data_IF_433505845231
#
_entry.id   IF_433505845231
#
_cell.length_a   1.000
_cell.length_b   1.000
_cell.length_c   1.000
_cell.angle_alpha   90.00
_cell.angle_beta   90.00
_cell.angle_gamma   90.00
#
_symmetry.space_group_name_H-M   'P 1'
#
loop_
_entity.id
_entity.type
_entity.pdbx_description
1 polymer ?
#
# COMPACT_ATOMS: atom_id res chain seq x y z
N UNK A 1 -38.64 8.93 -9.96
CA UNK A 1 -38.34 7.38 -10.02
C UNK A 1 -37.07 7.14 -8.85
N UNK A 2 -37.66 6.64 -7.76
CA UNK A 2 -36.29 6.99 -6.57
C UNK A 2 -35.40 6.02 -6.47
N UNK A 3 -34.17 6.72 -6.74
CA UNK A 3 -32.64 6.27 -6.91
C UNK A 3 -32.44 6.05 -5.04
N UNK A 4 -32.45 4.84 -4.73
CA UNK A 4 -31.97 4.80 -3.16
C UNK A 4 -30.64 4.56 -3.47
N UNK A 5 -29.55 5.46 -2.74
CA UNK A 5 -28.10 5.28 -3.01
C UNK A 5 -27.86 4.43 -1.56
N UNK A 6 -27.61 3.02 -2.03
CA UNK A 6 -26.83 1.96 -1.36
C UNK A 6 -25.42 2.46 -0.69
N UNK A 7 -25.79 2.66 0.64
CA UNK A 7 -24.40 2.73 1.20
C UNK A 7 -24.46 1.84 1.70
N UNK A 8 -23.60 0.44 1.09
CA UNK A 8 -23.18 -0.97 1.54
C UNK A 8 -22.74 -0.90 3.40
N UNK A 9 -23.34 -0.64 4.26
CA UNK A 9 -23.06 -1.11 5.43
C UNK A 9 -23.33 -2.59 5.54
N UNK A 10 -21.83 -3.02 5.10
CA UNK A 10 -21.43 -4.57 5.43
C UNK A 10 -22.33 -5.16 6.73
N UNK A 11 -23.49 -6.13 7.12
CA UNK A 11 -23.83 -6.58 8.10
C UNK A 11 -23.34 -7.93 7.41
N UNK A 12 -22.39 -8.22 8.44
CA UNK A 12 -22.24 -9.58 8.37
C UNK A 12 -23.60 -10.83 9.03
N UNK A 13 -24.54 -11.11 8.11
CA UNK A 13 -25.81 -12.24 8.85
C UNK A 13 -25.25 -13.72 8.60
N UNK A 14 -24.76 -13.98 9.65
CA UNK A 14 -24.73 -15.37 9.91
C UNK A 14 -25.78 -16.32 9.97
N UNK A 15 -26.40 -16.90 8.84
CA UNK A 15 -27.12 -17.60 8.43
C UNK A 15 -26.69 -18.98 8.85
N UNK A 16 -27.57 -19.42 10.05
CA UNK A 16 -26.90 -21.08 10.72
C UNK A 16 -28.37 -21.60 9.91
N UNK A 17 -27.72 -22.71 9.30
CA UNK A 17 -28.53 -23.72 8.53
C UNK A 17 -28.90 -24.54 9.48
N UNK A 18 -30.26 -25.09 9.38
CA UNK A 18 -30.51 -26.17 10.52
C UNK A 18 -30.75 -27.10 9.69
N UNK A 19 -30.45 -28.10 9.22
CA UNK A 19 -30.95 -29.76 9.22
C UNK A 19 -29.39 -30.59 9.37
N UNK A 20 -29.66 -31.35 10.48
CA UNK A 20 -29.25 -33.12 10.96
C UNK A 20 -29.62 -33.46 11.87
N UNK A 21 -30.00 -34.59 11.82
CA UNK A 21 -30.62 -35.64 12.66
C UNK A 21 -30.14 -35.42 14.31
N UNK A 22 -31.28 -36.02 15.25
CA UNK A 22 -30.37 -36.43 16.85
C UNK A 22 -30.02 -37.64 16.72
N UNK A 23 -28.71 -37.21 17.43
CA UNK A 23 -28.06 -38.22 18.21
C UNK A 23 -27.75 -37.53 19.23
N UNK A 24 -28.42 -38.13 20.19
CA UNK A 24 -27.75 -37.64 21.77
C UNK A 24 -26.24 -38.39 22.42
N UNK A 25 -25.82 -37.03 22.42
CA UNK A 25 -24.06 -37.20 23.01
C UNK A 25 -23.96 -35.89 23.67
N UNK A 26 -23.81 -36.44 24.73
CA UNK A 26 -23.31 -35.33 25.91
C UNK A 26 -23.31 -33.19 25.51
N UNK A 27 -24.04 -32.74 26.51
CA UNK A 27 -24.08 -31.06 26.36
C UNK A 27 -22.70 -31.10 26.97
N UNK A 28 -21.32 -30.48 25.97
CA UNK A 28 -20.34 -29.68 26.75
C UNK A 28 -21.20 -28.32 26.15
N UNK A 29 -21.17 -27.46 27.12
CA UNK A 29 -21.72 -25.75 27.24
C UNK A 29 -20.95 -25.39 26.13
N UNK A 30 -21.44 -24.97 24.97
CA UNK A 30 -20.75 -24.17 24.53
C UNK A 30 -20.39 -22.72 25.28
N UNK A 31 -19.31 -22.42 25.68
CA UNK A 31 -18.63 -21.08 25.97
C UNK A 31 -19.11 -20.24 25.21
N UNK A 32 -20.43 -19.09 25.77
CA UNK A 32 -20.58 -17.88 24.87
C UNK A 32 -19.72 -17.06 24.71
N UNK A 33 -19.30 -16.93 23.25
CA UNK A 33 -18.25 -15.88 22.90
C UNK A 33 -18.15 -14.28 23.57
N UNK A 34 -16.89 -14.57 24.26
CA UNK A 34 -16.58 -13.28 25.15
C UNK A 34 -17.28 -12.06 25.45
N UNK A 35 -18.00 -12.34 26.74
CA UNK A 35 -18.69 -11.24 27.38
C UNK A 35 -17.37 -10.25 27.73
N UNK A 36 -17.10 -9.28 26.72
CA UNK A 36 -16.35 -8.05 27.30
C UNK A 36 -16.76 -7.66 28.58
N UNK A 37 -15.84 -7.24 29.91
CA UNK A 37 -16.21 -6.76 30.98
C UNK A 37 -16.85 -5.33 31.23
N UNK A 38 -17.71 -5.07 31.77
CA UNK A 38 -18.34 -3.67 31.73
C UNK A 38 -17.61 -2.71 32.58
N UNK A 39 -17.12 -1.54 31.76
CA UNK A 39 -16.37 -0.65 32.18
C UNK A 39 -17.30 0.53 33.01
N UNK A 40 -16.49 0.54 34.11
CA UNK A 40 -17.32 1.11 35.06
C UNK A 40 -18.13 2.49 34.97
N UNK A 41 -17.53 3.30 33.75
CA UNK A 41 -17.74 4.50 32.85
C UNK A 41 -19.34 4.12 32.91
N UNK A 42 -19.87 2.84 32.50
CA UNK A 42 -21.29 2.56 31.82
C UNK A 42 -22.13 2.23 33.10
N UNK A 43 -23.29 1.83 32.86
CA UNK A 43 -24.12 1.27 33.95
C UNK A 43 -24.81 -0.17 33.44
N UNK A 44 -24.65 -0.29 31.99
CA UNK A 44 -24.71 -1.10 31.13
C UNK A 44 -23.93 -1.74 30.02
N UNK A 45 -24.26 -3.04 29.28
CA UNK A 45 -23.66 -3.41 28.33
C UNK A 45 -24.22 -2.69 26.75
N UNK A 46 -25.20 -1.83 26.85
CA UNK A 46 -26.06 -1.26 25.68
C UNK A 46 -25.16 -0.27 25.65
N UNK A 47 -25.24 0.19 26.69
CA UNK A 47 -24.55 2.18 26.55
C UNK A 47 -22.87 1.84 26.94
N UNK A 48 -21.96 0.95 26.81
CA UNK A 48 -20.99 0.65 26.83
C UNK A 48 -20.89 0.29 25.47
N UNK A 49 -21.35 -0.49 24.71
CA UNK A 49 -21.91 -0.61 22.79
C UNK A 49 -21.49 0.39 22.14
N UNK A 50 -22.83 0.55 22.88
CA UNK A 50 -23.22 2.19 21.69
C UNK A 50 -22.40 2.85 21.58
N UNK A 51 -21.21 3.59 23.00
CA UNK A 51 -20.14 4.59 23.32
C UNK A 51 -19.48 3.68 22.03
N UNK A 52 -19.05 2.95 22.32
CA UNK A 52 -17.59 1.89 21.63
C UNK A 52 -18.11 2.40 20.16
N UNK A 53 -19.58 2.03 19.63
CA UNK A 53 -19.95 2.52 17.82
C UNK A 53 -19.37 3.79 17.71
N UNK A 54 -20.21 4.84 18.50
CA UNK A 54 -19.62 5.98 18.39
C UNK A 54 -18.12 6.51 18.47
N UNK A 55 -17.17 5.70 19.56
CA UNK A 55 -16.13 6.77 19.33
C UNK A 55 -15.39 5.09 18.32
N UNK A 56 -15.78 4.32 17.58
CA UNK A 56 -15.01 3.89 16.44
C UNK A 56 -15.43 4.62 15.27
N UNK A 57 -16.44 4.77 14.93
CA UNK A 57 -17.15 5.84 13.99
C UNK A 57 -16.43 7.55 13.90
N UNK A 58 -15.96 7.55 15.26
CA UNK A 58 -15.46 9.15 15.37
C UNK A 58 -13.82 9.05 14.78
N UNK A 59 -13.82 8.13 15.36
CA UNK A 59 -12.08 7.60 14.97
C UNK A 59 -11.97 7.55 12.80
N UNK A 60 -12.98 6.76 13.04
CA UNK A 60 -12.93 6.55 11.51
C UNK A 60 -12.75 8.04 10.56
N UNK A 61 -14.13 8.75 10.77
CA UNK A 61 -13.99 10.25 10.22
C UNK A 61 -12.44 11.13 10.72
N UNK A 62 -11.78 11.04 11.50
CA UNK A 62 -10.85 11.47 12.23
C UNK A 62 -9.64 11.02 11.05
N UNK A 63 -9.69 9.79 10.91
CA UNK A 63 -8.43 9.26 10.01
C UNK A 63 -9.04 9.81 8.60
N UNK A 64 -10.32 9.96 8.25
CA UNK A 64 -10.71 10.74 6.79
C UNK A 64 -10.21 12.36 6.50
N UNK A 65 -10.64 13.18 7.95
CA UNK A 65 -10.50 14.56 7.57
C UNK A 65 -8.50 14.49 7.69
N UNK A 66 -7.77 13.63 8.68
CA UNK A 66 -5.94 13.60 8.02
C UNK A 66 -5.76 13.65 6.90
N UNK A 67 -6.36 11.95 5.81
CA UNK A 67 -6.29 12.45 5.04
C UNK A 67 -6.53 13.73 3.85
N UNK A 68 -7.72 14.25 3.85
CA UNK A 68 -8.29 14.90 3.48
C UNK A 68 -7.44 16.38 3.77
N UNK A 69 -6.78 16.86 5.16
CA UNK A 69 -5.65 17.66 5.59
C UNK A 69 -4.50 17.33 4.69
N UNK A 70 -4.18 16.20 4.05
CA UNK A 70 -2.82 16.07 3.50
C UNK A 70 -3.42 16.73 2.16
N UNK A 71 -4.38 17.09 1.44
CA UNK A 71 -4.63 17.15 0.31
C UNK A 71 -4.71 18.89 0.69
N UNK A 72 -4.79 19.79 1.65
CA UNK A 72 -4.63 20.99 1.78
C UNK A 72 -6.17 20.93 2.44
N UNK A 73 -7.27 20.38 2.01
CA UNK A 73 -8.47 20.46 2.76
C UNK A 73 -8.46 20.22 4.42
N UNK A 74 -9.42 21.30 5.07
CA UNK A 74 -9.36 21.85 6.40
C UNK A 74 -11.30 21.67 6.11
N UNK A 75 -11.60 20.92 6.98
CA UNK A 75 -12.87 20.39 7.33
C UNK A 75 -12.97 21.30 9.09
N UNK A 76 -13.93 22.02 9.83
CA UNK A 76 -14.87 22.43 10.69
C UNK A 76 -15.28 21.16 11.74
N UNK A 77 -14.26 20.39 12.52
CA UNK A 77 -14.95 19.10 13.23
C UNK A 77 -15.52 19.66 14.03
N UNK A 78 -15.59 20.63 14.62
CA UNK A 78 -17.11 21.36 15.34
C UNK A 78 -18.36 21.03 14.58
N UNK A 79 -18.42 21.51 13.49
CA UNK A 79 -19.80 21.59 12.67
C UNK A 79 -19.93 20.16 12.33
N UNK A 80 -19.06 19.07 11.53
CA UNK A 80 -19.02 17.87 11.43
C UNK A 80 -19.30 17.24 13.13
N UNK A 81 -19.50 17.73 13.84
CA UNK A 81 -20.14 16.68 15.07
C UNK A 81 -21.56 17.32 15.36
N UNK A 82 -21.64 18.73 15.32
CA UNK A 82 -22.70 19.73 15.13
C UNK A 82 -24.09 19.13 14.19
N UNK A 83 -23.60 18.59 13.03
CA UNK A 83 -24.38 18.08 12.07
C UNK A 83 -24.82 16.42 12.70
N UNK A 84 -23.81 16.17 12.67
CA UNK A 84 -23.92 14.14 13.33
C UNK A 84 -24.92 14.79 14.54
N UNK A 85 -25.51 15.08 15.50
CA UNK A 85 -25.94 15.24 16.53
C UNK A 85 -27.12 16.06 16.08
N UNK A 86 -27.37 16.86 15.23
CA UNK A 86 -28.37 17.33 14.52
C UNK A 86 -29.52 16.44 13.57
N UNK A 87 -28.74 15.19 13.13
CA UNK A 87 -28.88 14.33 12.20
C UNK A 87 -30.17 13.86 13.44
N UNK A 88 -29.59 12.88 14.41
CA UNK A 88 -30.02 12.29 15.60
C UNK A 88 -31.14 13.29 16.23
N UNK A 89 -30.85 14.22 16.22
CA UNK A 89 -32.20 14.92 16.94
C UNK A 89 -33.33 15.33 15.77
N UNK A 90 -33.15 14.76 14.57
CA UNK A 90 -33.93 15.58 13.83
C UNK A 90 -34.07 17.28 13.58
N UNK A 91 -33.19 17.62 13.62
CA UNK A 91 -33.09 19.36 13.67
C UNK A 91 -31.68 19.65 12.43
N UNK A 92 -31.61 18.88 11.71
CA UNK A 92 -30.71 19.27 10.43
C UNK A 92 -31.07 20.22 9.99
N UNK A 93 -29.83 21.56 9.67
CA UNK A 93 -29.85 22.49 9.49
C UNK A 93 -30.22 22.60 8.25
N UNK A 94 -29.47 21.48 7.27
CA UNK A 94 -29.71 20.92 5.51
C UNK A 94 -30.89 20.59 4.90
N UNK A 95 -31.91 20.42 4.22
CA UNK A 95 -32.27 19.56 3.65
C UNK A 95 -31.32 18.58 2.95
N UNK A 96 -32.03 17.13 2.71
CA UNK A 96 -31.15 16.09 2.38
C UNK A 96 -30.70 16.40 0.97
N UNK A 97 -31.72 17.54 -0.05
CA UNK A 97 -31.34 17.74 -1.29
C UNK A 97 -29.68 18.91 -0.65
N UNK A 98 -30.01 19.75 0.25
CA UNK A 98 -28.80 20.39 0.27
C UNK A 98 -27.69 19.72 0.58
N UNK A 99 -27.55 18.22 1.55
CA UNK A 99 -26.57 17.76 1.98
C UNK A 99 -25.85 17.35 0.86
N UNK A 100 -26.76 16.77 -0.15
CA UNK A 100 -26.41 15.79 -1.40
C UNK A 100 -25.67 16.75 -2.41
N UNK A 101 -25.90 17.92 -2.54
CA UNK A 101 -25.44 18.80 -3.20
C UNK A 101 -23.79 19.25 -2.63
N UNK A 102 -23.91 19.76 -1.30
CA UNK A 102 -22.69 19.53 -0.78
C UNK A 102 -21.84 19.07 -0.74
N UNK A 103 -22.11 17.63 -0.67
CA UNK A 103 -21.30 16.20 -0.75
C UNK A 103 -20.57 15.94 -2.17
N UNK A 104 -21.74 16.24 -3.23
CA UNK A 104 -20.98 15.79 -4.68
C UNK A 104 -20.11 17.29 -4.61
N UNK A 105 -20.53 18.50 -4.85
CA UNK A 105 -19.84 19.55 -4.51
C UNK A 105 -18.19 19.44 -3.91
N UNK A 106 -18.85 19.04 -2.52
CA UNK A 106 -17.07 18.44 -1.87
C UNK A 106 -16.35 17.22 -2.46
N UNK A 107 -16.90 16.36 -2.84
CA UNK A 107 -16.43 15.37 -3.51
C UNK A 107 -15.52 15.65 -4.62
N UNK A 108 -15.94 16.97 -5.73
CA UNK A 108 -15.40 16.82 -6.63
C UNK A 108 -14.06 17.85 -6.37
N UNK A 109 -14.21 18.63 -5.09
CA UNK A 109 -12.81 19.73 -4.52
C UNK A 109 -11.37 18.50 -4.10
N UNK A 110 -12.28 17.20 -3.55
CA UNK A 110 -11.26 16.53 -2.81
C UNK A 110 -10.81 15.79 -3.76
N UNK A 111 -10.94 15.16 -5.75
CA UNK A 111 -10.83 14.83 -6.32
C UNK A 111 -9.69 16.10 -7.02
N UNK A 112 -10.08 16.95 -7.51
CA UNK A 112 -9.57 18.27 -7.89
C UNK A 112 -7.77 18.04 -7.22
N UNK A 113 -8.33 18.22 -6.00
CA UNK A 113 -7.11 18.51 -4.79
C UNK A 113 -6.13 17.47 -4.73
N UNK A 114 -6.53 15.83 -4.81
CA UNK A 114 -5.49 14.90 -5.11
C UNK A 114 -5.02 15.23 -6.42
N UNK A 115 -5.35 15.31 -7.23
CA UNK A 115 -5.12 15.41 -8.59
C UNK A 115 -4.03 16.26 -8.45
N UNK A 116 -4.03 17.67 -8.58
CA UNK A 116 -3.33 18.76 -8.07
C UNK A 116 -1.80 18.39 -7.48
N UNK A 117 -2.10 17.68 -6.35
CA UNK A 117 -1.12 17.00 -5.56
C UNK A 117 -0.18 16.02 -5.93
N UNK A 118 -0.93 15.18 -6.58
CA UNK A 118 -0.28 14.31 -7.84
C UNK A 118 0.54 14.40 -8.52
N UNK A 119 0.16 16.13 -9.38
CA UNK A 119 1.11 16.70 -10.17
C UNK A 119 2.17 17.14 -9.81
N UNK A 120 1.83 17.62 -8.37
CA UNK A 120 2.88 18.49 -8.11
C UNK A 120 4.11 17.43 -7.73
N UNK A 121 3.50 16.48 -6.77
CA UNK A 121 4.20 15.68 -6.63
C UNK A 121 5.24 14.46 -7.58
N UNK A 122 4.42 14.90 -8.87
CA UNK A 122 5.09 13.57 -9.80
C UNK A 122 6.39 14.59 -10.53
N UNK A 123 5.76 15.91 -10.26
CA UNK A 123 7.20 17.13 -10.92
C UNK A 123 8.01 17.07 -10.04
N UNK A 124 7.53 16.76 -8.96
CA UNK A 124 8.80 17.58 -7.63
C UNK A 124 9.73 16.31 -8.30
N UNK A 125 8.97 14.64 -7.93
CA UNK A 125 10.10 13.65 -8.14
C UNK A 125 11.16 13.51 -9.24
N UNK A 126 10.25 14.10 -10.24
CA UNK A 126 10.60 14.01 -11.57
C UNK A 126 12.42 15.25 -11.33
N UNK A 127 11.87 16.13 -11.04
CA UNK A 127 13.35 17.19 -10.37
C UNK A 127 14.43 16.32 -9.64
N UNK A 128 14.04 15.97 -8.79
CA UNK A 128 15.05 15.17 -7.84
C UNK A 128 15.60 13.50 -8.56
N UNK A 129 14.74 13.56 -9.58
CA UNK A 129 14.92 11.74 -10.11
C UNK A 129 16.19 12.59 -11.13
N UNK A 130 15.97 13.63 -11.98
CA UNK A 130 17.26 13.87 -12.66
C UNK A 130 18.39 14.47 -12.29
N UNK A 131 18.15 14.61 -11.33
CA UNK A 131 19.17 15.68 -10.40
C UNK A 131 19.84 14.70 -9.77
N UNK A 132 19.40 13.44 -9.10
CA UNK A 132 20.22 12.21 -8.38
C UNK A 132 20.90 11.24 -9.68
N UNK A 133 20.26 10.99 -10.92
CA UNK A 133 20.81 10.48 -12.42
C UNK A 133 21.93 11.21 -12.89
N UNK A 134 21.79 12.45 -12.64
CA UNK A 134 22.84 13.08 -13.31
C UNK A 134 24.26 13.26 -12.40
N UNK A 135 23.70 13.12 -10.78
CA UNK A 135 25.34 13.40 -9.57
C UNK A 135 25.44 11.59 -9.78
N UNK A 136 24.67 10.83 -9.52
CA UNK A 136 25.13 9.21 -9.83
C UNK A 136 25.96 8.74 -11.42
N UNK A 137 25.82 9.56 -12.69
CA UNK A 137 25.71 8.73 -13.73
C UNK A 137 27.82 9.68 -13.81
N UNK A 138 28.05 10.70 -12.97
CA UNK A 138 29.30 10.74 -12.80
C UNK A 138 30.64 10.17 -11.99
N UNK A 139 30.11 9.14 -11.23
CA UNK A 139 30.56 8.10 -10.61
C UNK A 139 30.85 7.38 -11.30
N UNK A 140 32.92 6.95 -10.84
CA UNK A 140 33.65 5.90 -11.40
C UNK A 140 32.82 4.45 -11.54
N UNK A 141 32.70 4.08 -12.51
CA UNK A 141 32.27 2.81 -12.75
C UNK A 141 30.75 2.78 -13.02
N UNK A 142 29.94 3.74 -13.36
CA UNK A 142 28.51 4.03 -13.31
C UNK A 142 28.34 4.09 -15.08
N UNK A 143 27.62 3.10 -15.49
CA UNK A 143 27.30 3.09 -16.69
C UNK A 143 25.80 3.06 -17.38
N UNK A 144 25.59 3.68 -18.26
CA UNK A 144 23.92 4.32 -18.78
C UNK A 144 23.56 3.32 -20.07
N UNK A 145 22.44 2.87 -20.10
CA UNK A 145 22.52 2.10 -21.24
C UNK A 145 21.00 3.24 -22.13
N UNK A 146 20.80 2.46 -22.83
CA UNK A 146 19.96 3.39 -24.49
C UNK A 146 18.64 3.61 -24.00
N UNK A 147 17.93 2.75 -22.62
CA UNK A 147 16.43 2.65 -22.32
C UNK A 147 16.72 3.70 -21.11
N UNK A 148 17.86 4.05 -20.68
CA UNK A 148 18.11 5.22 -19.89
C UNK A 148 18.51 4.90 -18.17
N UNK A 149 18.84 3.61 -18.10
CA UNK A 149 18.88 2.86 -16.92
C UNK A 149 20.70 3.09 -16.63
N UNK A 150 20.32 3.83 -15.25
CA UNK A 150 22.14 3.94 -14.38
C UNK A 150 21.96 2.79 -13.57
N UNK A 151 23.77 2.09 -14.12
CA UNK A 151 23.84 1.03 -13.06
C UNK A 151 25.92 1.18 -12.84
N UNK A 152 25.89 0.74 -11.37
CA UNK A 152 27.43 0.50 -11.69
C UNK A 152 27.31 -0.95 -10.53
N UNK A 153 28.02 -1.66 -11.28
CA UNK A 153 28.43 -3.00 -10.73
C UNK A 153 29.96 -2.91 -10.12
N UNK A 154 29.14 -3.21 -8.98
CA UNK A 154 30.13 -3.41 -7.07
C UNK A 154 31.66 -4.68 -8.04
N UNK A 155 30.55 -5.62 -8.26
CA UNK A 155 31.21 -7.07 -8.02
C UNK A 155 30.64 -8.08 -8.90
N UNK A 156 31.67 -7.96 -10.01
CA UNK A 156 30.52 -8.89 -11.14
C UNK A 156 30.24 -10.03 -11.18
N UNK A 157 30.56 -10.68 -9.62
CA UNK A 157 30.26 -12.69 -9.89
C UNK A 157 30.66 -13.45 -11.18
N UNK A 158 30.32 -14.80 -11.08
CA UNK A 158 31.47 -15.83 -11.87
C UNK A 158 29.85 -16.46 -12.82
N UNK A 159 30.56 -17.17 -13.75
CA UNK A 159 29.50 -17.76 -14.77
C UNK A 159 29.13 -16.83 -15.79
N UNK A 160 27.67 -17.76 -16.11
CA UNK A 160 26.47 -17.12 -17.25
C UNK A 160 25.84 -15.79 -16.21
N UNK A 161 25.66 -14.91 -17.02
CA UNK A 161 24.45 -14.01 -16.36
C UNK A 161 23.15 -14.37 -16.92
N UNK A 162 22.46 -14.23 -16.42
CA UNK A 162 20.64 -14.37 -16.24
C UNK A 162 20.24 -13.94 -17.51
N UNK A 163 19.45 -14.79 -18.41
CA UNK A 163 18.63 -14.72 -19.31
C UNK A 163 16.92 -13.97 -18.71
N UNK A 164 16.24 -13.35 -19.59
CA UNK A 164 14.61 -13.36 -19.25
C UNK A 164 13.93 -14.30 -18.57
N UNK A 165 14.33 -15.50 -18.99
CA UNK A 165 13.36 -16.37 -18.34
C UNK A 165 13.76 -17.33 -17.54
N UNK A 166 15.01 -17.00 -17.08
CA UNK A 166 15.64 -17.72 -15.44
C UNK A 166 14.68 -17.03 -14.25
N UNK A 167 14.80 -17.88 -13.54
CA UNK A 167 14.43 -17.26 -12.21
C UNK A 167 15.69 -17.51 -11.05
N UNK A 168 15.53 -16.20 -10.53
CA UNK A 168 16.72 -15.46 -10.02
C UNK A 168 16.47 -15.31 -8.58
N UNK A 169 17.51 -15.28 -7.97
CA UNK A 169 17.48 -15.33 -6.36
C UNK A 169 18.51 -14.10 -5.61
N UNK A 170 17.74 -13.35 -5.04
CA UNK A 170 18.52 -11.67 -4.90
C UNK A 170 18.09 -11.23 -3.37
N UNK A 171 19.40 -11.11 -2.76
CA UNK A 171 19.13 -9.87 -1.66
C UNK A 171 19.17 -8.75 -1.90
N UNK A 172 18.08 -7.54 -2.02
CA UNK A 172 17.98 -6.15 -2.09
C UNK A 172 17.89 -5.44 -1.34
N UNK A 173 17.88 -3.80 -1.06
CA UNK A 173 17.04 -2.74 -0.88
C UNK A 173 17.36 -1.97 -2.24
N UNK A 174 15.70 -1.34 -1.88
CA UNK A 174 15.44 -0.22 -2.51
C UNK A 174 14.48 1.06 -1.69
N UNK A 175 15.45 1.83 -2.17
CA UNK A 175 15.31 3.30 -1.52
C UNK A 175 14.84 4.30 -3.09
N UNK A 176 14.16 5.35 -2.64
CA UNK A 176 14.28 6.55 -3.18
C UNK A 176 14.99 7.39 -3.27
N UNK A 177 15.19 7.89 -3.75
CA UNK A 177 16.50 9.22 -4.16
C UNK A 177 16.62 9.86 -3.08
N UNK A 178 15.79 10.23 -1.77
CA UNK A 178 16.13 10.75 -1.07
C UNK A 178 16.68 9.96 0.20
N UNK A 179 16.57 8.66 -0.02
CA UNK A 179 17.29 7.52 0.82
C UNK A 179 16.31 6.79 1.34
N UNK A 180 14.77 7.61 1.74
CA UNK A 180 13.76 6.78 2.14
C UNK A 180 13.55 5.05 1.67
N UNK A 181 13.59 3.98 2.78
CA UNK A 181 13.73 2.59 2.00
C UNK A 181 11.68 2.36 1.85
N UNK A 182 11.63 1.80 0.81
CA UNK A 182 10.61 1.70 0.63
C UNK A 182 9.96 -0.37 0.43
N UNK A 183 11.53 -0.96 0.31
CA UNK A 183 11.56 -2.26 0.44
C UNK A 183 12.63 -3.00 0.90
N UNK A 184 13.15 -4.07 1.15
CA UNK A 184 14.23 -4.56 1.96
C UNK A 184 14.03 -6.34 2.22
N UNK A 185 15.04 -7.05 1.30
CA UNK A 185 14.57 -8.55 1.34
C UNK A 185 15.38 -8.65 2.76
N UNK A 186 16.31 -7.91 3.07
CA UNK A 186 17.23 -8.14 4.32
C UNK A 186 16.43 -7.65 5.56
N UNK A 187 15.22 -6.82 5.70
CA UNK A 187 14.49 -7.02 6.46
C UNK A 187 13.29 -7.82 7.26
N UNK A 188 13.45 -8.29 6.27
CA UNK A 188 12.24 -9.96 6.19
C UNK A 188 13.10 -10.98 6.47
N UNK A 189 14.45 -10.65 6.50
CA UNK A 189 15.62 -11.74 6.49
C UNK A 189 15.13 -13.30 5.71
N UNK A 190 14.54 -13.06 4.27
CA UNK A 190 14.19 -13.49 3.39
C UNK A 190 14.97 -13.28 2.36
N UNK A 191 15.30 -13.82 0.94
CA UNK A 191 15.70 -14.14 -0.09
C UNK A 191 14.76 -13.99 -1.16
N UNK A 192 14.56 -12.82 -2.06
CA UNK A 192 13.69 -12.89 -3.18
C UNK A 192 14.02 -13.71 -4.43
N UNK A 193 12.77 -14.38 -4.63
CA UNK A 193 13.23 -15.42 -5.98
C UNK A 193 11.92 -15.23 -7.01
N UNK A 194 12.07 -14.91 -8.01
CA UNK A 194 11.60 -14.58 -9.53
C UNK A 194 11.15 -14.94 -10.44
N UNK A 195 11.21 -14.51 -11.84
CA UNK A 195 11.79 -14.57 -12.83
C UNK A 195 11.79 -13.45 -13.26
N UNK A 196 12.67 -13.28 -13.89
CA UNK A 196 13.65 -12.22 -14.35
C UNK A 196 12.51 -10.93 -15.25
N UNK A 197 11.74 -11.76 -16.27
CA UNK A 197 10.66 -11.41 -17.05
C UNK A 197 9.05 -10.88 -16.41
N UNK A 198 9.11 -11.13 -15.10
CA UNK A 198 8.14 -11.12 -14.38
C UNK A 198 8.08 -9.32 -13.82
N UNK A 199 9.46 -8.95 -13.44
CA UNK A 199 9.36 -7.76 -12.96
C UNK A 199 9.40 -6.76 -13.35
N UNK A 200 9.74 -5.16 -12.54
CA UNK A 200 9.82 -3.78 -13.21
C UNK A 200 11.25 -4.39 -14.43
N UNK A 201 11.01 -3.32 -15.45
CA UNK A 201 12.15 -3.57 -16.77
C UNK A 201 13.35 -3.30 -16.32
N UNK A 202 13.40 -2.25 -15.38
CA UNK A 202 14.74 -1.68 -15.04
C UNK A 202 15.98 -3.11 -14.47
N UNK A 203 14.94 -3.57 -13.34
CA UNK A 203 15.47 -5.21 -12.70
C UNK A 203 15.47 -6.07 -14.02
N UNK A 204 14.69 -6.26 -14.67
CA UNK A 204 14.93 -7.31 -16.11
C UNK A 204 16.46 -6.94 -17.18
N UNK A 205 16.72 -5.34 -17.18
CA UNK A 205 17.83 -4.80 -17.95
C UNK A 205 18.88 -5.03 -17.05
N UNK A 206 18.38 -4.48 -15.78
CA UNK A 206 19.57 -4.08 -15.15
C UNK A 206 20.95 -5.40 -14.41
N UNK A 207 19.78 -7.10 -13.95
CA UNK A 207 20.38 -7.88 -13.66
C UNK A 207 21.21 -8.60 -14.46
N UNK A 208 20.97 -8.95 -15.69
CA UNK A 208 21.95 -8.94 -17.01
C UNK A 208 23.06 -8.71 -16.91
N UNK A 209 23.87 -7.75 -16.39
CA UNK A 209 24.87 -6.76 -16.40
C UNK A 209 25.90 -7.05 -15.31
N UNK A 210 25.13 -8.23 -14.46
CA UNK A 210 26.13 -9.38 -13.14
C UNK A 210 25.99 -11.01 -13.61
N UNK A 211 26.56 -11.81 -12.80
CA UNK A 211 26.58 -12.83 -12.87
C UNK A 211 26.35 -13.65 -11.30
N UNK A 212 26.29 -14.69 -11.20
CA UNK A 212 25.57 -15.25 -9.46
C UNK A 212 26.86 -14.83 -8.83
N UNK A 213 26.47 -14.48 -6.86
CA UNK A 213 27.63 -14.18 -6.72
C UNK A 213 28.16 -12.65 -7.09
N UNK A 214 27.23 -11.71 -8.29
CA UNK A 214 27.78 -10.34 -8.39
C UNK A 214 26.99 -9.45 -7.38
N UNK A 215 27.72 -8.28 -7.25
CA UNK A 215 26.33 -6.78 -6.52
C UNK A 215 26.58 -5.45 -7.50
N UNK A 216 25.44 -5.12 -7.92
CA UNK A 216 24.58 -3.71 -8.97
C UNK A 216 24.26 -3.05 -8.03
N UNK A 217 24.39 -1.71 -8.24
CA UNK A 217 23.48 -0.98 -7.86
C UNK A 217 22.96 -0.16 -9.13
N UNK A 218 21.52 -0.13 -8.79
CA UNK A 218 21.00 0.37 -10.03
C UNK A 218 19.91 1.45 -9.96
N UNK A 219 20.07 2.25 -10.41
CA UNK A 219 19.30 3.78 -10.51
C UNK A 219 18.36 3.63 -11.85
N UNK A 220 17.27 3.66 -11.53
CA UNK A 220 15.75 3.08 -12.26
C UNK A 220 14.96 4.27 -12.65
N UNK A 221 15.09 5.07 -13.50
CA UNK A 221 14.24 5.44 -14.31
C UNK A 221 12.58 5.40 -14.25
N UNK A 222 11.63 6.58 -13.88
CA UNK A 222 10.54 6.01 -13.98
C UNK A 222 9.52 5.25 -14.88
N UNK A 223 10.16 5.35 -15.93
CA UNK A 223 9.38 4.60 -17.53
C UNK A 223 9.91 3.14 -16.93
N UNK A 224 11.01 2.25 -16.15
CA UNK A 224 11.38 1.35 -15.87
C UNK A 224 10.93 0.87 -14.76
N UNK A 225 10.20 1.34 -14.24
CA UNK A 225 9.87 1.33 -12.72
C UNK A 225 8.05 1.15 -13.20
N UNK A 226 7.73 2.58 -11.97
CA UNK A 226 6.03 2.36 -11.69
C UNK A 226 5.77 3.47 -12.41
N UNK A 227 6.48 4.11 -13.44
CA UNK A 227 6.07 5.04 -14.19
C UNK A 227 4.96 6.57 -13.26
N UNK A 228 4.35 6.90 -14.28
CA UNK A 228 3.55 8.54 -13.75
C UNK A 228 2.51 8.27 -12.21
N UNK A 229 2.08 7.19 -12.31
CA UNK A 229 1.31 6.92 -11.26
C UNK A 229 1.77 6.38 -9.75
N UNK A 230 2.94 5.87 -10.04
CA UNK A 230 3.86 5.25 -8.55
C UNK A 230 2.69 3.97 -8.29
N UNK A 231 3.03 3.35 -7.15
CA UNK A 231 2.25 2.07 -6.54
C UNK A 231 2.14 3.00 -4.97
N UNK A 232 1.50 1.80 -4.12
CA UNK A 232 1.38 2.19 -2.36
C UNK A 232 3.04 2.21 -1.77
N UNK A 233 3.43 2.86 -1.33
CA UNK A 233 4.73 3.63 -0.82
C UNK A 233 5.57 4.12 -1.98
N UNK A 234 5.48 4.33 -3.11
CA UNK A 234 6.27 4.57 -4.27
C UNK A 234 5.40 5.48 -4.83
N UNK A 235 5.77 6.79 -4.77
CA UNK A 235 5.26 8.33 -5.36
C UNK A 235 5.32 8.29 -6.53
N UNK A 236 4.25 8.68 -7.71
CA UNK A 236 4.15 9.39 -8.61
C UNK A 236 5.70 9.55 -9.42
N UNK A 237 6.07 9.39 -10.57
CA UNK A 237 7.24 9.87 -11.17
C UNK A 237 8.67 9.73 -10.48
N UNK A 238 8.57 8.19 -9.71
CA UNK A 238 9.69 8.04 -8.21
C UNK A 238 10.30 7.57 -9.13
N UNK A 239 12.03 8.04 -9.24
CA UNK A 239 13.40 7.21 -9.56
C UNK A 239 13.51 6.14 -8.45
N UNK A 240 14.32 5.45 -8.83
CA UNK A 240 14.13 4.08 -7.63
C UNK A 240 15.95 3.76 -7.75
N UNK A 241 16.39 3.42 -6.61
CA UNK A 241 17.93 2.96 -6.66
C UNK A 241 17.74 1.92 -5.74
N UNK A 242 18.27 0.73 -6.24
CA UNK A 242 18.52 -0.70 -5.71
C UNK A 242 19.80 -1.01 -5.56
N UNK A 243 20.41 -1.56 -4.44
CA UNK A 243 21.34 -2.30 -4.26
C UNK A 243 21.20 -3.91 -4.24
N UNK A 244 21.55 -4.50 -5.23
CA UNK A 244 21.32 -5.87 -5.29
C UNK A 244 22.23 -6.54 -5.17
N UNK A 245 22.29 -8.10 -4.47
CA UNK A 245 23.26 -8.87 -4.81
C UNK A 245 22.69 -10.34 -4.95
N UNK A 246 22.94 -10.49 -6.39
CA UNK A 246 22.26 -12.18 -7.21
C UNK A 246 23.11 -13.60 -6.57
N UNK A 247 22.25 -13.77 -5.39
CA UNK A 247 23.07 -15.08 -4.95
C UNK A 247 22.76 -16.82 -5.83
N UNK A 248 21.57 -16.52 -6.88
CA UNK A 248 21.60 -17.90 -7.52
C UNK A 248 20.81 -17.53 -9.18
N UNK A 249 21.09 -18.29 -9.45
CA UNK A 249 20.35 -18.26 -10.97
C UNK A 249 20.07 -19.74 -11.39
N UNK A 250 18.63 -19.62 -11.57
CA UNK A 250 18.13 -21.14 -11.80
C UNK A 250 17.69 -21.28 -13.03
N UNK A 251 18.26 -21.73 -14.18
CA UNK A 251 17.66 -21.76 -15.61
C UNK A 251 16.23 -22.28 -15.59
N UNK A 252 15.54 -21.83 -16.67
CA UNK A 252 13.63 -22.13 -17.43
C UNK A 252 14.02 -23.34 -17.67
N UNK A 253 12.94 -23.99 -16.47
CA UNK A 253 12.68 -25.91 -17.25
C UNK A 253 11.96 -25.55 -18.26
N UNK A 254 12.64 -26.71 -19.33
CA UNK A 254 11.66 -26.56 -20.90
C UNK A 254 10.46 -27.05 -20.48
N UNK A 255 9.11 -26.47 -20.43
CA UNK A 255 8.01 -26.10 -20.44
C UNK A 255 7.12 -26.11 -19.44
N UNK A 256 7.83 -24.73 -18.62
CA UNK A 256 7.15 -24.08 -17.45
C UNK A 256 6.61 -22.66 -17.83
N UNK A 257 5.16 -22.75 -18.17
CA UNK A 257 4.51 -21.75 -17.69
C UNK A 257 4.13 -21.26 -16.46
N UNK A 258 5.31 -20.43 -15.89
CA UNK A 258 5.77 -20.16 -14.45
C UNK A 258 4.31 -19.10 -13.86
N UNK A 259 4.43 -19.38 -12.52
CA UNK A 259 2.96 -18.28 -11.89
C UNK A 259 3.83 -17.82 -11.82
N UNK A 260 3.42 -15.89 -11.92
CA UNK A 260 3.65 -14.49 -11.58
C UNK A 260 4.20 -14.54 -10.43
N UNK A 261 5.29 -14.48 -9.85
CA UNK A 261 5.51 -13.58 -8.44
C UNK A 261 4.99 -12.11 -8.62
N UNK A 262 4.56 -11.75 -7.33
CA UNK A 262 4.29 -10.54 -6.99
C UNK A 262 5.26 -9.56 -7.54
N UNK A 263 5.28 -8.59 -8.05
CA UNK A 263 6.29 -7.43 -7.99
C UNK A 263 6.22 -7.15 -6.54
N UNK A 264 7.38 -6.83 -6.39
CA UNK A 264 7.81 -6.09 -5.23
C UNK A 264 6.86 -5.13 -4.69
N UNK A 265 6.01 -5.84 -3.55
CA UNK A 265 5.40 -5.58 -2.63
C UNK A 265 4.97 -4.37 -1.99
N UNK A 266 5.28 -2.75 -2.18
CA UNK A 266 5.14 -1.83 -1.28
C UNK A 266 4.96 -2.29 0.14
N UNK A 267 5.41 -1.98 1.28
CA UNK A 267 4.68 -2.60 2.22
C UNK A 267 3.69 -1.81 3.02
N UNK A 268 3.03 -3.50 3.04
CA UNK A 268 1.70 -3.03 3.75
C UNK A 268 1.83 -2.00 4.98
N UNK A 269 1.30 -0.81 4.60
CA UNK A 269 0.75 -0.37 5.78
C UNK A 269 0.65 -0.64 6.99
N UNK A 270 1.59 -0.59 8.00
CA UNK A 270 1.39 -1.51 9.18
C UNK A 270 0.20 -0.67 10.30
N UNK A 271 -1.21 -1.39 9.89
CA UNK A 271 -1.50 -1.12 11.22
C UNK A 271 -1.72 -2.20 12.64
N UNK A 272 -0.82 -0.51 13.21
CA UNK A 272 -0.31 -0.43 14.33
C UNK A 272 -0.48 -1.20 15.32
N UNK A 273 0.60 -2.20 15.72
CA UNK A 273 1.01 -2.37 17.00
C UNK A 273 0.45 -1.03 18.24
N UNK A 274 -0.65 -1.32 18.79
CA UNK A 274 -0.76 -0.38 20.05
C UNK A 274 -1.16 -1.26 20.75
N UNK A 275 -0.42 -2.45 21.51
CA UNK A 275 -0.46 -2.94 23.38
C UNK A 275 1.13 -3.04 23.83
N UNK A 276 1.39 -2.24 24.39
CA UNK A 276 2.24 -2.15 26.06
C UNK A 276 2.39 -1.20 25.99
N UNK A 277 1.65 -0.82 27.66
CA UNK A 277 1.76 -0.45 28.67
C UNK A 277 0.76 0.02 29.36
#
# INVERSE_FOLDING_TARGET
MKSLFKVSLLAATLAVGLNAPLTMAAETAAQPSGQVALNSAFKDQSQQSAYALGASLGRYMENSLKEQEKLGIKLDNKQLIAGVQDAFAGKSKLSDSEVEQTLKAFEGNVKAAAQAKMEKDAKENTDKGNAFAAKFAKEKGVKKTSSGLLYKVEKPGTGAAPTDSDTVVVNYKGTLTDGTQFDSSYDRHEPLSFRLDGVIPGWTEGLKHIKKGGKIQLVIPPALAYGQNGVPGIPPNSTLVFDVELLDIKPAAKGDSAPQAPAPQAPAADAGSAAKK
#
